data_IF_249793087218
#
_entry.id   IF_249793087218
#
_cell.length_a   1.000
_cell.length_b   1.000
_cell.length_c   1.000
_cell.angle_alpha   90.00
_cell.angle_beta   90.00
_cell.angle_gamma   90.00
#
_symmetry.space_group_name_H-M   'P 1'
#
loop_
_entity.id
_entity.type
_entity.pdbx_description
1 polymer ?
#
# COMPACT_ATOMS: atom_id res chain seq x y z
N UNK A 1 48.93 -33.51 14.24
CA UNK A 1 48.03 -33.45 15.20
C UNK A 1 48.18 -31.82 16.04
N UNK A 2 46.82 -30.99 15.71
CA UNK A 2 46.68 -29.85 16.90
C UNK A 2 46.62 -29.01 15.91
N UNK A 3 45.79 -28.46 15.62
CA UNK A 3 44.63 -27.05 15.67
C UNK A 3 45.08 -26.01 14.62
N UNK A 4 44.40 -26.38 13.54
CA UNK A 4 43.72 -25.29 12.41
C UNK A 4 42.89 -24.47 12.75
N UNK A 5 43.29 -23.23 13.44
CA UNK A 5 42.68 -22.10 13.72
C UNK A 5 42.90 -21.31 12.49
N UNK A 6 41.85 -21.35 11.51
CA UNK A 6 41.12 -20.29 10.35
C UNK A 6 39.67 -21.23 9.62
N UNK A 7 39.11 -20.67 10.05
CA UNK A 7 37.97 -20.22 9.70
C UNK A 7 36.62 -19.84 10.13
N UNK A 8 36.45 -18.59 11.26
CA UNK A 8 35.51 -18.21 11.45
C UNK A 8 35.15 -16.51 10.90
N UNK A 9 34.95 -16.46 9.64
CA UNK A 9 34.98 -14.86 9.43
C UNK A 9 34.29 -14.88 7.78
N UNK A 10 33.38 -15.94 7.92
CA UNK A 10 32.12 -16.02 6.38
C UNK A 10 31.14 -16.07 7.03
N UNK A 11 30.01 -15.38 7.19
CA UNK A 11 28.53 -15.54 7.18
C UNK A 11 28.50 -14.36 8.28
N UNK A 12 29.01 -13.02 8.29
CA UNK A 12 27.93 -11.92 8.54
C UNK A 12 27.40 -11.38 7.51
N UNK A 13 26.72 -12.40 6.63
CA UNK A 13 25.54 -12.17 5.99
C UNK A 13 24.73 -10.54 6.62
N UNK A 14 24.35 -9.79 6.17
CA UNK A 14 23.83 -9.19 6.62
C UNK A 14 22.27 -9.62 7.23
N UNK A 15 22.51 -10.06 8.15
CA UNK A 15 21.12 -10.30 8.80
C UNK A 15 20.22 -8.85 9.31
N UNK A 16 19.33 -8.49 7.72
CA UNK A 16 18.76 -7.26 7.41
C UNK A 16 17.56 -7.98 8.73
N UNK A 17 17.75 -8.12 9.52
CA UNK A 17 16.80 -7.68 10.90
C UNK A 17 16.23 -6.30 10.58
N UNK A 18 15.19 -6.46 10.61
CA UNK A 18 13.78 -5.31 10.97
C UNK A 18 14.02 -4.73 12.06
N UNK A 19 14.80 -3.51 11.83
CA UNK A 19 14.63 -2.28 13.54
C UNK A 19 13.17 -2.14 13.38
N UNK A 20 12.37 -3.05 14.40
CA UNK A 20 10.77 -2.53 14.88
C UNK A 20 10.93 -1.34 14.56
N UNK A 21 9.38 -0.81 14.20
CA UNK A 21 8.49 0.07 13.92
C UNK A 21 8.90 1.60 13.33
N UNK A 22 9.08 1.24 12.10
CA UNK A 22 8.98 2.55 11.16
C UNK A 22 7.57 2.15 10.76
N UNK A 23 6.41 3.26 10.91
CA UNK A 23 4.82 2.70 10.31
C UNK A 23 5.60 2.91 8.63
N UNK A 24 5.20 2.01 8.02
CA UNK A 24 5.31 1.64 6.31
C UNK A 24 4.97 2.94 5.73
N UNK A 25 3.64 3.92 6.23
CA UNK A 25 3.55 4.99 5.61
C UNK A 25 3.58 6.09 6.10
N UNK A 26 4.74 5.83 6.80
CA UNK A 26 5.55 7.08 7.23
C UNK A 26 6.58 7.78 6.30
N UNK A 27 6.34 9.17 6.02
CA UNK A 27 7.37 10.17 5.10
C UNK A 27 7.20 10.10 3.61
N UNK A 28 5.42 9.19 3.37
CA UNK A 28 4.91 9.92 2.36
C UNK A 28 4.14 11.21 2.22
N UNK A 29 4.11 11.74 1.52
CA UNK A 29 2.91 12.93 1.24
C UNK A 29 1.97 12.56 0.77
N UNK A 30 0.65 13.01 1.32
CA UNK A 30 -0.69 12.24 1.43
C UNK A 30 -1.47 13.59 0.37
N UNK A 31 -2.83 12.86 -0.50
CA UNK A 31 -3.62 13.74 -0.91
C UNK A 31 -5.16 12.86 -0.67
N UNK A 32 -6.22 13.89 -1.09
CA UNK A 32 -7.16 13.50 -1.36
C UNK A 32 -8.09 13.92 -2.73
N UNK A 33 -8.10 12.68 -3.66
CA UNK A 33 -8.79 12.61 -5.29
C UNK A 33 -10.31 11.58 -4.91
N UNK A 34 -10.39 12.26 -5.95
CA UNK A 34 -11.62 11.19 -6.18
C UNK A 34 -11.43 10.00 -7.47
N UNK A 35 -11.77 8.49 -6.79
CA UNK A 35 -11.04 7.80 -7.88
C UNK A 35 -12.92 7.74 -8.80
N UNK A 36 -12.89 7.75 -10.37
CA UNK A 36 -14.10 8.11 -11.03
C UNK A 36 -13.30 7.38 -12.17
N UNK A 37 -14.17 6.41 -12.65
CA UNK A 37 -14.05 5.62 -13.99
C UNK A 37 -15.55 5.77 -14.62
N UNK A 38 -15.60 6.14 -16.27
CA UNK A 38 -16.45 6.63 -17.08
C UNK A 38 -16.74 5.21 -18.07
N UNK A 39 -18.13 4.55 -18.34
CA UNK A 39 -18.24 3.60 -19.09
C UNK A 39 -17.88 4.50 -20.42
N UNK A 40 -17.17 3.58 -21.21
CA UNK A 40 -16.79 4.04 -22.50
C UNK A 40 -17.66 4.00 -23.84
N UNK A 41 -18.62 3.08 -23.53
CA UNK A 41 -19.80 2.97 -24.51
C UNK A 41 -20.62 3.96 -24.39
N UNK A 42 -21.06 4.87 -23.19
CA UNK A 42 -22.22 5.61 -23.14
C UNK A 42 -21.32 6.63 -22.46
N UNK A 43 -20.38 6.63 -21.71
CA UNK A 43 -20.04 7.66 -20.90
C UNK A 43 -20.37 8.05 -19.41
N UNK A 44 -21.27 6.88 -19.01
CA UNK A 44 -21.84 6.88 -17.92
C UNK A 44 -20.80 6.20 -16.30
N UNK A 45 -21.07 6.70 -15.12
CA UNK A 45 -19.68 6.89 -14.19
C UNK A 45 -20.34 4.95 -14.18
N UNK A 46 -19.23 4.48 -14.31
CA UNK A 46 -19.30 2.42 -14.42
C UNK A 46 -18.99 2.71 -12.50
N UNK A 47 -17.73 3.54 -12.54
CA UNK A 47 -17.37 3.63 -10.69
C UNK A 47 -16.96 4.85 -10.25
N UNK A 48 -17.69 5.39 -9.08
CA UNK A 48 -16.94 6.53 -8.44
C UNK A 48 -17.25 5.79 -6.74
N UNK A 49 -15.43 6.78 -6.35
CA UNK A 49 -15.68 6.39 -4.92
C UNK A 49 -15.05 8.12 -4.48
N UNK A 50 -15.70 9.02 -3.83
CA UNK A 50 -15.43 10.41 -3.69
C UNK A 50 -14.04 10.42 -2.05
N UNK A 51 -13.23 11.43 -2.40
CA UNK A 51 -12.35 11.78 -0.97
C UNK A 51 -11.66 10.43 -0.72
N UNK A 52 -10.88 9.79 -1.81
CA UNK A 52 -10.04 8.78 -1.51
C UNK A 52 -8.57 8.99 -1.38
N UNK A 53 -7.44 8.98 -0.06
CA UNK A 53 -6.36 8.95 0.14
C UNK A 53 -5.34 8.75 -0.34
N UNK A 54 -4.72 9.00 -1.26
CA UNK A 54 -3.92 8.34 -1.44
C UNK A 54 -2.34 8.77 -1.93
N UNK A 55 -1.06 8.36 -1.64
CA UNK A 55 -0.02 9.32 -1.95
C UNK A 55 -0.41 10.29 -2.85
N UNK A 56 0.41 11.58 -2.90
CA UNK A 56 0.49 12.67 -3.90
C UNK A 56 0.96 12.47 -5.04
N UNK A 57 2.21 11.42 -5.00
CA UNK A 57 2.90 10.81 -6.17
C UNK A 57 2.11 10.05 -6.97
N UNK A 58 0.96 9.61 -6.80
CA UNK A 58 0.11 8.19 -7.82
C UNK A 58 -0.69 9.23 -8.94
N UNK A 59 -0.47 8.77 -9.89
CA UNK A 59 -1.55 8.89 -10.82
C UNK A 59 -2.90 8.90 -10.91
N UNK A 60 -3.82 9.64 -11.33
CA UNK A 60 -5.17 9.27 -11.38
C UNK A 60 -5.90 7.75 -11.48
N UNK A 61 -4.96 7.32 -12.33
CA UNK A 61 -5.05 5.62 -12.94
C UNK A 61 -4.91 4.49 -12.05
N UNK A 62 -3.81 5.15 -10.98
CA UNK A 62 -3.58 4.39 -9.84
C UNK A 62 -4.57 4.51 -8.30
N UNK A 63 -4.81 5.28 -8.55
CA UNK A 63 -5.87 5.80 -7.46
C UNK A 63 -7.04 5.28 -7.92
N UNK A 64 -7.94 5.06 -9.67
CA UNK A 64 -8.88 4.53 -9.64
C UNK A 64 -8.56 2.89 -9.75
N UNK A 65 -7.18 2.42 -9.86
CA UNK A 65 -7.54 0.91 -9.54
C UNK A 65 -7.39 0.32 -8.16
N UNK A 66 -6.60 1.46 -7.26
CA UNK A 66 -6.75 0.96 -5.77
C UNK A 66 -8.25 1.30 -5.42
N UNK A 67 -9.33 1.81 -5.81
CA UNK A 67 -10.28 2.10 -5.11
C UNK A 67 -11.52 1.05 -5.64
N UNK A 68 -10.91 0.87 -6.97
CA UNK A 68 -12.06 -0.54 -7.89
C UNK A 68 -11.62 -1.46 -7.30
N UNK A 69 -10.42 -1.91 -6.99
CA UNK A 69 -9.95 -3.39 -6.82
C UNK A 69 -9.43 -3.94 -5.23
N UNK A 70 -9.01 -2.78 -4.55
CA UNK A 70 -8.03 -3.26 -3.51
C UNK A 70 -8.65 -2.27 -2.40
N UNK A 71 -9.65 -1.68 -2.21
CA UNK A 71 -10.69 -1.18 -1.27
C UNK A 71 -11.53 -2.25 -0.72
N UNK A 72 -11.44 -2.12 0.42
CA UNK A 72 -12.69 -3.61 0.84
C UNK A 72 -13.95 -3.07 1.61
N UNK A 73 -14.91 -3.64 1.20
CA UNK A 73 -16.17 -2.92 1.85
C UNK A 73 -17.02 -2.42 0.71
N UNK A 74 -18.51 -2.71 1.51
CA UNK A 74 -19.20 -2.16 -0.23
C UNK A 74 -18.99 -0.56 -0.46
N UNK A 75 -19.45 -0.48 -1.05
CA UNK A 75 -19.82 1.48 -1.48
C UNK A 75 -21.02 2.05 -0.46
N UNK A 76 -21.07 3.07 -0.48
CA UNK A 76 -21.16 3.94 0.39
C UNK A 76 -21.83 3.24 1.56
N UNK A 77 -20.64 2.03 2.39
CA UNK A 77 -20.82 1.88 3.70
C UNK A 77 -20.03 2.48 4.72
N UNK A 78 -20.22 2.78 5.64
CA UNK A 78 -19.04 3.19 6.46
C UNK A 78 -18.06 2.65 6.94
N UNK A 79 -17.95 1.10 6.24
CA UNK A 79 -16.91 -0.08 6.47
C UNK A 79 -16.26 -0.01 5.10
N UNK A 80 -16.23 1.24 4.47
CA UNK A 80 -15.95 1.25 3.11
C UNK A 80 -14.49 1.79 3.47
N UNK A 81 -13.17 0.97 3.31
CA UNK A 81 -11.55 1.82 3.17
C UNK A 81 -11.91 2.77 2.16
N UNK A 82 -11.33 3.70 2.52
CA UNK A 82 -10.97 5.02 1.55
C UNK A 82 -9.40 5.60 1.75
N UNK A 83 -8.70 4.87 2.50
CA UNK A 83 -7.26 5.22 2.43
C UNK A 83 -6.50 3.97 1.91
N UNK A 84 -5.20 4.94 1.15
CA UNK A 84 -4.24 3.22 1.49
C UNK A 84 -3.85 3.12 2.63
N UNK A 85 -3.53 4.06 3.78
CA UNK A 85 -3.66 3.88 4.61
C UNK A 85 -3.97 2.53 5.81
N UNK A 86 -5.36 2.32 4.99
CA UNK A 86 -6.10 1.17 5.85
C UNK A 86 -5.83 -0.20 4.94
N UNK A 87 -5.60 0.48 3.91
CA UNK A 87 -5.37 -1.34 2.87
C UNK A 87 -3.69 -1.94 3.87
N UNK A 88 -2.77 -0.61 4.06
CA UNK A 88 -1.39 -1.02 4.53
C UNK A 88 -1.44 -1.59 5.75
N UNK A 89 -2.16 -1.03 6.89
CA UNK A 89 -2.43 -1.51 8.13
C UNK A 89 -2.85 -3.05 7.80
N UNK A 90 -3.61 -2.90 6.78
CA UNK A 90 -4.55 -4.61 7.01
C UNK A 90 -3.61 -5.42 6.65
N UNK A 91 -2.65 -4.78 5.38
CA UNK A 91 -1.61 -5.90 4.99
C UNK A 91 -0.55 -6.43 5.86
N UNK A 92 -0.07 -5.36 6.64
CA UNK A 92 0.95 -5.51 7.70
C UNK A 92 0.31 -6.47 8.80
N UNK A 93 -0.82 -6.18 9.33
CA UNK A 93 -1.49 -6.84 10.40
C UNK A 93 -2.03 -8.35 9.83
N UNK A 94 -0.95 -8.98 8.95
CA UNK A 94 -1.60 -10.36 8.31
C UNK A 94 0.05 -11.21 8.26
#
# INVERSE_FOLDING_TARGET
MTLASEQNNLLAGTDLQPDAADDPADGIVWERRDARLLDHSDGSVAFEQRGVEVPSAWSQNATNILAQKYFRGALDTPSREWSLRQVVDRIVGT
#
